data_IF_466061687423
#
_entry.id   IF_466061687423
#
_cell.length_a   1.000
_cell.length_b   1.000
_cell.length_c   1.000
_cell.angle_alpha   90.00
_cell.angle_beta   90.00
_cell.angle_gamma   90.00
#
_symmetry.space_group_name_H-M   'P 1'
#
loop_
_entity.id
_entity.type
_entity.pdbx_description
1 polymer ?
#
# COMPACT_ATOMS: atom_id res chain seq x y z
N UNK A 1 -12.04 -38.15 11.40
CA UNK A 1 -12.31 -37.90 10.12
C UNK A 1 -13.38 -36.88 10.38
N UNK A 2 -12.85 -35.45 10.26
CA UNK A 2 -13.36 -33.93 9.76
C UNK A 2 -13.74 -32.97 10.80
N UNK A 3 -11.97 -32.21 11.01
CA UNK A 3 -12.15 -31.05 10.93
C UNK A 3 -10.75 -30.43 9.99
N UNK A 4 -10.56 -30.73 9.10
CA UNK A 4 -9.75 -30.04 8.28
C UNK A 4 -10.05 -29.54 7.00
N UNK A 5 -11.39 -29.04 6.77
CA UNK A 5 -12.15 -28.61 5.79
C UNK A 5 -13.07 -27.35 5.29
N UNK A 6 -12.68 -26.64 6.38
CA UNK A 6 -12.99 -25.06 6.73
C UNK A 6 -12.16 -24.21 6.30
N UNK A 7 -11.08 -24.40 7.08
CA UNK A 7 -9.99 -23.25 7.28
C UNK A 7 -9.11 -22.29 5.87
N UNK A 8 -9.02 -22.99 4.58
CA UNK A 8 -8.83 -22.36 3.51
C UNK A 8 -9.40 -21.23 2.56
N UNK A 9 -11.02 -21.26 2.36
CA UNK A 9 -12.20 -20.72 2.12
C UNK A 9 -11.77 -19.08 2.96
N UNK A 10 -11.90 -18.84 4.14
CA UNK A 10 -11.90 -17.83 4.45
C UNK A 10 -10.76 -16.97 4.60
N UNK A 11 -9.60 -17.12 4.67
CA UNK A 11 -8.73 -17.02 4.09
C UNK A 11 -8.28 -16.04 3.27
N UNK A 12 -8.45 -16.56 1.73
CA UNK A 12 -9.01 -16.27 0.50
C UNK A 12 -9.76 -15.26 0.44
N UNK A 13 -10.51 -15.07 1.54
CA UNK A 13 -12.30 -14.16 1.22
C UNK A 13 -11.22 -12.62 2.00
N UNK A 14 -10.40 -12.68 3.16
CA UNK A 14 -10.03 -11.57 3.89
C UNK A 14 -8.97 -11.20 2.70
N UNK A 15 -7.98 -11.64 2.21
CA UNK A 15 -6.75 -11.42 1.42
C UNK A 15 -7.80 -10.61 0.39
N UNK A 16 -8.51 -11.52 -0.28
CA UNK A 16 -9.68 -10.82 -1.71
C UNK A 16 -9.76 -9.71 -1.47
N UNK A 17 -10.08 -9.38 -0.15
CA UNK A 17 -10.82 -7.50 -0.20
C UNK A 17 -9.68 -6.86 -0.42
N UNK A 18 -8.42 -6.72 0.35
CA UNK A 18 -7.40 -5.82 -0.14
C UNK A 18 -6.81 -5.81 -1.79
N UNK A 19 -6.97 -7.16 -2.56
CA UNK A 19 -6.07 -8.04 -3.51
C UNK A 19 -7.60 -7.78 -4.93
N UNK A 20 -8.30 -6.54 -4.45
CA UNK A 20 -8.99 -6.45 -5.75
C UNK A 20 -10.02 -7.49 -6.64
N UNK A 21 -10.30 -8.76 -6.21
CA UNK A 21 -10.47 -10.12 -6.55
C UNK A 21 -12.26 -9.78 -7.08
N UNK A 22 -12.69 -9.43 -7.96
CA UNK A 22 -14.17 -9.80 -8.36
C UNK A 22 -15.53 -9.79 -7.64
N UNK A 23 -15.28 -9.82 -6.28
CA UNK A 23 -16.88 -9.79 -5.92
C UNK A 23 -16.85 -9.75 -4.69
N UNK A 24 -16.93 -8.33 -4.15
CA UNK A 24 -17.51 -7.43 -3.21
C UNK A 24 -18.44 -7.85 -2.57
N UNK A 25 -19.58 -7.83 -3.99
CA UNK A 25 -20.89 -7.91 -3.86
C UNK A 25 -21.25 -9.40 -2.81
N UNK A 26 -20.37 -10.56 -2.96
CA UNK A 26 -20.46 -11.93 -2.05
C UNK A 26 -19.68 -11.57 -0.80
N UNK A 27 -18.99 -10.26 -0.72
CA UNK A 27 -18.03 -10.31 1.03
C UNK A 27 -19.28 -9.78 1.30
N UNK A 28 -19.81 -8.71 1.16
CA UNK A 28 -20.87 -8.25 1.64
C UNK A 28 -22.26 -9.06 2.12
N UNK A 29 -22.77 -9.77 0.93
CA UNK A 29 -24.07 -10.66 0.85
C UNK A 29 -23.22 -11.96 1.63
N UNK A 30 -22.69 -12.34 2.16
CA UNK A 30 -21.63 -13.63 2.77
C UNK A 30 -21.56 -12.87 4.07
N UNK A 31 -21.59 -11.91 4.11
CA UNK A 31 -21.38 -11.32 5.33
C UNK A 31 -23.10 -11.10 6.00
N UNK A 32 -23.67 -10.64 5.21
CA UNK A 32 -25.31 -10.50 5.55
C UNK A 32 -26.02 -11.95 5.67
N UNK A 33 -25.60 -13.06 4.92
CA UNK A 33 -26.06 -14.05 5.29
C UNK A 33 -25.79 -15.10 5.87
N UNK A 34 -24.61 -14.95 6.94
CA UNK A 34 -24.30 -15.49 8.15
C UNK A 34 -24.59 -15.40 9.45
N UNK A 35 -26.19 -14.34 9.50
CA UNK A 35 -26.93 -15.09 10.51
C UNK A 35 -28.66 -14.58 9.91
N UNK A 36 -28.93 -14.98 8.90
CA UNK A 36 -30.59 -15.28 9.25
C UNK A 36 -30.88 -16.77 9.52
N UNK A 37 -30.76 -17.47 10.35
CA UNK A 37 -31.81 -18.33 11.28
C UNK A 37 -30.84 -19.28 11.90
N UNK A 38 -31.93 -19.61 13.09
CA UNK A 38 -31.56 -20.81 13.79
C UNK A 38 -30.43 -19.88 15.01
N UNK A 39 -30.54 -19.92 16.08
CA UNK A 39 -31.19 -21.26 17.63
C UNK A 39 -30.86 -20.16 18.78
N UNK A 40 -31.97 -19.96 19.39
CA UNK A 40 -31.83 -19.88 21.20
C UNK A 40 -31.22 -20.78 21.69
N UNK A 41 -29.78 -20.26 22.28
CA UNK A 41 -29.37 -20.65 23.59
C UNK A 41 -27.86 -19.76 23.82
N UNK A 42 -28.16 -18.47 24.32
CA UNK A 42 -27.75 -18.02 25.47
C UNK A 42 -25.91 -17.80 25.74
N UNK A 43 -25.47 -17.58 25.17
CA UNK A 43 -24.08 -16.88 26.07
C UNK A 43 -22.77 -17.21 26.28
N UNK A 44 -22.67 -18.40 25.87
CA UNK A 44 -21.67 -19.31 25.88
C UNK A 44 -20.98 -19.76 24.68
N UNK A 45 -21.52 -19.44 23.72
CA UNK A 45 -21.01 -20.08 21.94
C UNK A 45 -20.42 -18.73 21.91
N UNK A 46 -20.89 -17.22 22.49
CA UNK A 46 -20.27 -16.41 21.86
C UNK A 46 -18.72 -16.25 21.97
N UNK A 47 -18.83 -16.35 23.38
CA UNK A 47 -17.24 -16.23 23.81
C UNK A 47 -16.39 -17.03 23.08
N UNK A 48 -16.76 -18.79 22.99
CA UNK A 48 -15.76 -19.24 21.72
C UNK A 48 -15.63 -18.41 20.28
N UNK A 49 -16.79 -18.15 19.60
CA UNK A 49 -16.60 -17.79 18.56
C UNK A 49 -15.71 -16.25 18.43
N UNK A 50 -15.67 -15.59 18.99
CA UNK A 50 -15.26 -14.35 19.38
C UNK A 50 -13.49 -14.76 19.73
N UNK A 51 -13.52 -15.69 20.83
CA UNK A 51 -11.95 -16.26 21.04
C UNK A 51 -11.43 -16.73 19.24
N UNK A 52 -12.35 -17.22 18.51
CA UNK A 52 -11.66 -18.18 16.93
C UNK A 52 -11.16 -17.05 16.47
N UNK A 53 -12.04 -16.18 16.39
CA UNK A 53 -12.44 -15.20 15.08
C UNK A 53 -10.87 -14.11 15.93
N UNK A 54 -10.73 -14.47 17.10
CA UNK A 54 -9.57 -13.03 17.22
C UNK A 54 -8.43 -13.85 17.28
N UNK A 55 -8.45 -15.09 17.68
CA UNK A 55 -7.23 -15.62 16.98
C UNK A 55 -6.77 -16.09 16.03
N UNK A 56 -7.71 -16.51 15.35
CA UNK A 56 -7.30 -15.98 13.39
C UNK A 56 -6.82 -14.97 13.17
N UNK A 57 -7.42 -13.77 13.41
CA UNK A 57 -7.29 -12.50 12.69
C UNK A 57 -5.88 -11.85 13.33
N UNK A 58 -5.54 -12.27 15.26
CA UNK A 58 -4.21 -11.82 15.51
C UNK A 58 -3.28 -12.27 14.82
N UNK A 59 -3.61 -13.83 14.40
CA UNK A 59 -2.48 -14.92 13.03
C UNK A 59 -2.04 -13.96 12.24
N UNK A 60 -2.87 -13.90 11.55
CA UNK A 60 -3.25 -12.96 10.29
C UNK A 60 -2.62 -11.68 10.11
N UNK A 61 -2.62 -11.13 10.81
CA UNK A 61 -2.20 -9.65 11.16
C UNK A 61 -0.86 -10.03 11.23
N UNK A 62 0.03 -10.92 11.98
CA UNK A 62 1.19 -11.45 12.59
C UNK A 62 1.88 -11.84 11.10
N UNK A 63 1.22 -13.02 10.23
CA UNK A 63 1.36 -13.26 8.59
C UNK A 63 1.72 -12.22 8.09
N UNK A 64 0.96 -11.40 8.03
CA UNK A 64 1.03 -10.01 6.94
C UNK A 64 1.99 -9.23 7.80
N UNK A 65 1.86 -8.99 8.77
CA UNK A 65 3.62 -8.00 9.21
C UNK A 65 4.82 -8.66 8.79
N UNK A 66 4.52 -10.01 8.67
CA UNK A 66 6.13 -11.22 8.39
C UNK A 66 6.56 -10.96 7.38
N UNK A 67 5.68 -11.24 5.99
CA UNK A 67 5.58 -10.53 4.86
C UNK A 67 5.77 -9.63 4.51
N UNK A 68 5.29 -8.46 5.23
CA UNK A 68 5.99 -6.87 4.59
C UNK A 68 7.14 -6.65 5.13
N UNK A 69 7.47 -7.65 6.52
CA UNK A 69 8.79 -7.30 6.47
C UNK A 69 9.82 -7.90 5.91
N UNK A 70 9.27 -9.19 5.33
CA UNK A 70 10.32 -9.62 4.05
C UNK A 70 10.56 -8.72 2.79
N UNK A 71 9.68 -8.37 2.85
CA UNK A 71 9.32 -7.42 1.51
C UNK A 71 10.49 -5.94 1.51
N UNK A 72 10.54 -5.69 2.85
CA UNK A 72 10.83 -4.24 3.42
C UNK A 72 12.25 -4.69 3.58
N UNK A 73 12.53 -5.46 4.61
CA UNK A 73 13.89 -5.73 5.59
C UNK A 73 14.69 -6.78 4.73
N UNK A 74 13.78 -7.79 4.23
CA UNK A 74 14.52 -9.25 3.56
C UNK A 74 15.42 -8.86 2.23
N UNK A 75 16.32 -9.45 2.27
CA UNK A 75 16.89 -9.57 0.66
C UNK A 75 16.37 -10.58 -0.19
N UNK A 76 15.31 -11.00 0.14
CA UNK A 76 14.90 -12.94 -0.55
C UNK A 76 14.65 -12.46 -1.82
N UNK A 77 15.31 -13.72 -2.69
CA UNK A 77 15.15 -14.04 -4.34
C UNK A 77 13.55 -13.55 -4.87
N UNK A 78 12.77 -13.42 -4.25
CA UNK A 78 11.63 -13.57 -5.00
C UNK A 78 10.69 -12.35 -4.84
N UNK A 79 11.77 -11.11 -4.85
CA UNK A 79 10.87 -10.15 -5.51
C UNK A 79 12.54 -8.86 -6.20
N UNK A 80 13.25 -9.62 -5.99
CA UNK A 80 14.58 -9.43 -6.51
C UNK A 80 14.83 -8.59 -8.06
N UNK A 81 14.00 -8.16 -8.54
CA UNK A 81 14.36 -8.19 -9.73
C UNK A 81 13.92 -6.37 -10.66
N UNK A 82 12.72 -6.12 -9.33
CA UNK A 82 11.96 -4.99 -9.65
C UNK A 82 12.99 -3.76 -9.54
N UNK A 83 12.96 -2.50 -10.58
CA UNK A 83 13.59 -1.24 -10.41
C UNK A 83 13.78 -0.84 -8.33
N UNK A 84 12.36 -0.66 -8.08
CA UNK A 84 11.71 -0.48 -7.10
C UNK A 84 12.22 -0.81 -5.93
N UNK A 85 12.37 -2.08 -5.81
CA UNK A 85 13.18 -3.06 -4.39
C UNK A 85 14.67 -2.97 -4.80
N UNK A 86 15.04 -2.25 -5.91
CA UNK A 86 16.85 -2.20 -6.39
C UNK A 86 17.16 -0.94 -5.47
N UNK A 87 16.20 0.58 -5.18
CA UNK A 87 16.53 1.79 -5.13
C UNK A 87 16.16 1.70 -3.66
N UNK A 88 15.21 1.14 -3.05
CA UNK A 88 14.52 0.94 -1.94
C UNK A 88 16.14 0.51 -1.05
N UNK A 89 16.99 -1.04 -1.45
CA UNK A 89 17.83 -1.34 -0.52
C UNK A 89 18.54 -0.39 -0.95
N UNK A 90 19.14 -0.11 -1.70
CA UNK A 90 19.97 1.13 -1.73
C UNK A 90 20.00 2.41 -1.12
N UNK A 91 18.76 2.54 -0.84
CA UNK A 91 18.53 4.05 0.01
C UNK A 91 18.64 3.52 1.71
N UNK A 92 17.98 2.32 2.16
CA UNK A 92 18.34 1.73 2.96
C UNK A 92 19.79 1.01 3.81
N UNK A 93 20.58 0.73 2.72
CA UNK A 93 22.05 0.45 2.86
C UNK A 93 22.97 1.76 3.09
N UNK A 94 22.59 3.17 3.07
CA UNK A 94 22.75 4.71 3.36
C UNK A 94 22.39 4.55 4.40
N UNK A 95 21.16 4.58 4.87
CA UNK A 95 20.32 5.12 5.93
C UNK A 95 21.80 4.50 7.44
N UNK A 96 21.70 3.44 7.31
CA UNK A 96 22.16 2.17 7.95
C UNK A 96 24.25 2.84 8.13
N UNK A 97 24.54 2.76 7.26
CA UNK A 97 25.85 3.73 7.13
C UNK A 97 26.25 5.04 7.78
N UNK A 98 25.24 5.58 8.01
CA UNK A 98 25.25 7.67 8.22
C UNK A 98 25.12 7.21 10.23
N UNK A 99 25.15 6.15 10.50
CA UNK A 99 24.93 6.41 12.35
C UNK A 99 26.18 6.51 12.87
N UNK A 100 26.20 7.96 13.11
CA UNK A 100 26.96 8.96 14.14
C UNK A 100 25.44 9.51 15.26
N UNK A 101 25.91 9.09 16.31
CA UNK A 101 24.81 9.91 17.09
C UNK A 101 24.52 10.78 17.46
N UNK A 102 23.87 11.93 17.03
CA UNK A 102 24.09 12.99 17.72
C UNK A 102 23.77 14.32 16.46
N UNK A 103 22.28 14.55 16.22
CA UNK A 103 22.42 15.98 15.26
C UNK A 103 23.36 15.98 13.86
N UNK A 104 22.57 14.97 12.93
CA UNK A 104 22.38 15.48 11.69
C UNK A 104 21.54 14.90 11.18
N UNK A 105 19.95 15.94 10.96
CA UNK A 105 19.09 15.18 10.20
C UNK A 105 19.93 15.04 8.33
N UNK A 106 19.43 13.34 7.79
CA UNK A 106 20.12 13.52 6.63
C UNK A 106 19.12 14.13 5.86
N UNK A 107 19.52 15.39 5.49
CA UNK A 107 18.32 16.16 4.62
C UNK A 107 18.42 15.41 3.28
N UNK A 108 16.82 15.10 3.14
CA UNK A 108 16.27 14.60 1.88
C UNK A 108 17.10 14.93 0.37
N UNK A 109 17.78 15.98 0.32
CA UNK A 109 18.70 16.60 -0.49
C UNK A 109 19.94 15.66 -0.73
N UNK A 110 20.68 14.91 0.46
CA UNK A 110 21.70 14.00 0.36
C UNK A 110 21.14 12.80 0.17
N UNK A 111 19.86 11.95 0.16
CA UNK A 111 19.30 11.26 -0.78
C UNK A 111 19.36 11.39 -2.01
N UNK A 112 18.67 12.13 -2.54
CA UNK A 112 18.55 13.30 -3.77
C UNK A 112 20.02 12.82 -4.93
N UNK A 113 20.97 13.39 -3.59
CA UNK A 113 22.21 13.58 -4.56
C UNK A 113 22.71 11.94 -4.89
N UNK A 114 22.22 11.51 -3.92
CA UNK A 114 22.82 9.82 -3.74
C UNK A 114 22.12 9.19 -4.55
N UNK A 115 20.84 9.46 -5.06
CA UNK A 115 20.09 8.80 -6.15
C UNK A 115 20.08 9.01 -7.46
N UNK A 116 20.82 10.45 -7.59
CA UNK A 116 21.37 10.75 -8.79
C UNK A 116 22.32 10.28 -9.45
N UNK A 117 23.68 10.17 -8.82
CA UNK A 117 24.86 8.98 -9.14
C UNK A 117 23.99 8.34 -9.31
N UNK A 118 23.80 7.17 -8.07
CA UNK A 118 23.26 6.15 -8.61
C UNK A 118 22.37 5.57 -9.68
N UNK A 119 21.41 6.49 -9.73
CA UNK A 119 20.14 6.43 -10.91
C UNK A 119 21.12 6.61 -12.38
N UNK A 120 22.13 7.47 -12.76
CA UNK A 120 22.94 7.22 -13.46
C UNK A 120 24.10 5.88 -13.90
N UNK A 121 24.23 5.73 -12.53
CA UNK A 121 25.20 4.40 -12.82
C UNK A 121 24.26 3.18 -12.96
N UNK A 122 23.05 3.25 -12.46
CA UNK A 122 22.86 1.64 -12.94
C UNK A 122 21.59 1.89 -14.06
N UNK A 123 21.79 2.94 -15.16
CA UNK A 123 20.92 3.16 -15.94
C UNK A 123 19.33 3.38 -15.58
N UNK A 124 18.48 3.89 -14.57
CA UNK A 124 17.60 4.33 -14.03
C UNK A 124 17.00 5.83 -14.54
N UNK A 125 17.72 6.01 -14.96
CA UNK A 125 17.07 7.28 -15.66
C UNK A 125 16.04 6.96 -16.67
N UNK A 126 14.98 7.64 -16.48
CA UNK A 126 13.88 7.61 -17.22
C UNK A 126 14.00 8.57 -18.62
N UNK A 127 14.40 7.70 -19.69
CA UNK A 127 14.46 8.69 -21.23
C UNK A 127 13.02 9.03 -21.35
N UNK A 128 12.01 8.27 -21.16
CA UNK A 128 10.95 8.28 -22.51
C UNK A 128 10.64 9.56 -21.87
N UNK A 129 10.06 9.99 -23.18
CA UNK A 129 9.27 11.50 -23.83
C UNK A 129 7.85 11.49 -23.16
N UNK A 130 7.49 12.45 -21.94
CA UNK A 130 6.50 13.30 -21.05
C UNK A 130 5.53 14.20 -22.17
N UNK A 131 5.05 13.90 -22.66
CA UNK A 131 4.36 15.34 -23.56
C UNK A 131 3.48 16.07 -22.86
N UNK A 132 3.32 17.03 -22.74
CA UNK A 132 2.17 18.09 -21.69
C UNK A 132 1.27 17.88 -22.50
N UNK A 133 0.87 17.81 -23.43
CA UNK A 133 -0.25 17.02 -24.15
C UNK A 133 -0.96 16.16 -23.93
N UNK A 134 -0.52 15.26 -23.04
CA UNK A 134 -1.13 14.04 -22.50
C UNK A 134 -1.19 14.21 -20.70
N UNK A 135 -1.41 15.42 -20.48
CA UNK A 135 -0.98 16.02 -19.19
C UNK A 135 -3.09 15.68 -18.61
N UNK A 136 -3.08 15.27 -17.23
CA UNK A 136 -4.49 14.91 -17.10
C UNK A 136 -4.48 15.68 -15.73
N UNK A 137 -3.66 15.88 -14.73
CA UNK A 137 -3.74 16.21 -13.58
C UNK A 137 -2.81 16.39 -12.82
N UNK A 138 -2.62 17.62 -11.62
CA UNK A 138 -1.53 18.15 -10.76
C UNK A 138 -2.15 18.23 -9.32
N UNK A 139 -1.08 17.45 -8.45
CA UNK A 139 -1.12 17.45 -7.28
C UNK A 139 -0.22 18.36 -6.55
N UNK A 140 -0.05 18.49 -5.13
CA UNK A 140 0.75 19.33 -4.37
C UNK A 140 2.10 18.31 -4.96
N UNK A 141 2.32 16.93 -4.58
CA UNK A 141 3.52 15.84 -4.84
C UNK A 141 3.58 15.42 -6.20
N UNK A 142 2.32 15.73 -6.92
CA UNK A 142 3.16 14.48 -8.32
C UNK A 142 1.92 15.42 -9.62
N UNK A 143 2.80 14.91 -10.46
CA UNK A 143 1.90 15.15 -12.15
C UNK A 143 1.87 13.42 -12.83
N UNK A 144 0.44 13.64 -13.39
CA UNK A 144 -0.25 12.52 -13.81
C UNK A 144 -0.23 12.84 -15.34
N UNK A 145 0.11 11.92 -16.02
CA UNK A 145 0.11 12.07 -17.68
C UNK A 145 -0.60 10.82 -18.23
N UNK A 146 -1.47 10.95 -19.02
CA UNK A 146 -1.64 9.54 -19.74
C UNK A 146 -0.31 9.15 -20.62
N UNK A 147 -0.12 7.65 -20.56
CA UNK A 147 0.72 6.80 -21.14
C UNK A 147 0.77 5.93 -22.51
N UNK A 148 -0.79 5.50 -22.35
CA UNK A 148 -1.45 4.78 -23.40
C UNK A 148 -3.24 4.85 -23.21
N UNK A 149 -3.97 3.70 -23.68
CA UNK A 149 -5.26 3.73 -23.16
C UNK A 149 -5.95 2.52 -21.83
N UNK A 150 -5.00 2.51 -21.36
CA UNK A 150 -4.79 1.50 -20.42
C UNK A 150 -3.98 1.89 -18.64
N UNK A 151 -2.82 3.04 -18.68
CA UNK A 151 -2.10 3.45 -17.80
C UNK A 151 -1.56 4.97 -17.99
N UNK A 152 -1.23 5.40 -16.82
CA UNK A 152 -1.03 6.56 -15.98
C UNK A 152 0.23 6.44 -16.11
N UNK A 153 1.36 7.58 -16.36
CA UNK A 153 2.73 8.20 -15.40
C UNK A 153 2.52 9.11 -14.99
N UNK A 154 3.12 9.03 -13.75
CA UNK A 154 3.46 10.09 -12.48
C UNK A 154 4.67 10.02 -12.01
N UNK A 155 5.16 11.56 -12.10
CA UNK A 155 5.83 11.93 -11.95
C UNK A 155 5.66 12.56 -10.07
N UNK A 156 6.42 11.84 -9.35
CA UNK A 156 6.14 12.18 -8.00
C UNK A 156 7.51 12.15 -7.45
N UNK A 157 7.28 14.00 -6.80
CA UNK A 157 8.46 14.37 -6.19
C UNK A 157 8.79 14.41 -4.40
N UNK A 158 8.38 12.88 -4.25
CA UNK A 158 7.82 12.55 -3.04
C UNK A 158 8.11 13.50 -1.70
N UNK A 159 6.89 14.58 -1.92
CA UNK A 159 6.80 15.97 -1.25
C UNK A 159 6.56 15.47 0.50
N UNK A 160 5.02 14.56 0.56
CA UNK A 160 4.80 13.90 1.81
C UNK A 160 5.62 13.25 2.78
N UNK A 161 7.29 12.89 2.07
CA UNK A 161 7.66 12.03 2.69
C UNK A 161 8.97 12.79 3.25
N UNK A 162 9.47 12.70 4.71
CA UNK A 162 10.40 13.11 5.15
C UNK A 162 12.45 13.24 4.39
N UNK A 163 11.87 11.10 3.72
CA UNK A 163 12.72 10.95 3.70
C UNK A 163 12.82 9.56 2.15
N UNK A 164 13.02 10.03 1.20
CA UNK A 164 12.71 9.07 -0.46
C UNK A 164 12.75 7.35 0.42
N UNK A 165 13.69 7.47 1.26
CA UNK A 165 13.67 5.75 1.82
C UNK A 165 12.16 5.40 2.22
N UNK A 166 11.13 6.25 3.02
CA UNK A 166 10.05 6.26 3.37
C UNK A 166 8.62 6.50 2.06
N UNK A 167 9.16 7.08 1.17
CA UNK A 167 8.13 7.11 -0.14
C UNK A 167 8.41 5.51 -0.85
N UNK A 168 9.71 5.08 -0.50
CA UNK A 168 9.86 3.57 -2.06
C UNK A 168 9.04 2.31 -0.81
N UNK A 169 9.58 3.06 0.41
CA UNK A 169 8.71 1.67 1.40
C UNK A 169 7.16 2.14 1.11
N UNK A 170 6.68 3.34 1.15
CA UNK A 170 5.39 3.57 0.66
C UNK A 170 4.52 2.80 -0.40
N UNK A 171 5.62 2.95 -1.45
CA UNK A 171 5.18 1.75 -3.12
C UNK A 171 5.07 0.71 -2.63
N UNK A 172 6.08 -0.18 -2.08
CA UNK A 172 6.22 -1.07 -1.56
C UNK A 172 5.00 -1.77 -0.89
N UNK A 173 5.00 -1.09 0.04
CA UNK A 173 3.49 -1.46 1.18
C UNK A 173 2.54 -1.08 0.44
N UNK A 174 1.87 -0.50 -0.42
CA UNK A 174 0.91 0.01 -1.74
C UNK A 174 0.48 -1.30 -2.79
N UNK A 175 1.91 -1.75 -3.48
CA UNK A 175 1.85 -2.97 -3.97
C UNK A 175 1.57 -4.38 -3.55
N UNK A 176 1.87 -4.35 -2.45
CA UNK A 176 1.34 -5.34 -1.35
C UNK A 176 0.07 -5.67 -1.17
N UNK A 177 -0.54 -4.10 -0.53
CA UNK A 177 -2.31 -4.76 -0.50
C UNK A 177 -3.28 -4.49 -2.02
N UNK A 178 -2.52 -3.70 -2.60
CA UNK A 178 -3.44 -3.02 -4.02
C UNK A 178 -3.09 -3.14 -4.87
N UNK A 179 -2.84 -5.05 -5.33
CA UNK A 179 -2.56 -5.57 -6.93
C UNK A 179 -3.40 -5.24 -7.95
N UNK A 180 -4.52 -4.65 -7.48
CA UNK A 180 -5.39 -4.10 -9.14
C UNK A 180 -4.48 -2.91 -9.39
N UNK A 181 -3.83 -1.86 -8.51
CA UNK A 181 -3.64 -0.61 -8.91
C UNK A 181 -1.93 -0.63 -8.48
N UNK A 182 -0.81 -1.43 -8.49
CA UNK A 182 0.18 -1.82 -8.76
C UNK A 182 0.95 -0.44 -9.22
N UNK A 183 1.67 -0.38 -8.28
CA UNK A 183 2.60 1.12 -9.14
C UNK A 183 3.99 0.16 -9.75
N UNK A 184 4.47 0.50 -11.05
CA UNK A 184 5.85 0.14 -11.57
C UNK A 184 6.50 1.52 -11.61
N UNK A 185 7.69 0.91 -10.83
CA UNK A 185 8.85 1.77 -10.95
C UNK A 185 9.85 2.33 -12.15
N UNK A 186 9.67 2.71 -13.37
CA UNK A 186 10.13 3.16 -14.36
C UNK A 186 11.83 3.56 -14.53
N UNK A 187 11.69 4.71 -13.51
CA UNK A 187 13.45 5.28 -13.50
C UNK A 187 12.80 6.69 -13.25
N UNK A 188 14.24 7.45 -12.86
CA UNK A 188 13.76 8.88 -12.62
C UNK A 188 13.80 9.53 -13.24
N UNK A 189 13.27 11.12 -13.47
CA UNK A 189 13.57 12.08 -14.30
C UNK A 189 14.02 13.60 -13.63
N UNK A 190 15.10 14.47 -13.94
CA UNK A 190 15.40 15.63 -13.55
C UNK A 190 14.31 16.70 -14.52
N UNK A 191 13.55 17.72 -13.75
CA UNK A 191 13.08 18.80 -14.44
C UNK A 191 13.24 19.57 -13.44
N UNK A 192 13.57 20.85 -14.05
CA UNK A 192 14.18 21.78 -13.27
C UNK A 192 14.50 22.11 -12.08
N UNK A 193 15.20 21.24 -12.41
CA UNK A 193 16.49 20.84 -10.67
C UNK A 193 15.71 19.73 -10.23
N UNK A 194 14.84 19.75 -9.99
CA UNK A 194 13.80 18.31 -9.02
C UNK A 194 13.55 17.26 -9.51
N UNK A 195 14.38 16.67 -8.42
CA UNK A 195 14.16 15.01 -9.08
C UNK A 195 12.57 14.48 -8.76
N UNK A 196 12.30 13.43 -9.99
CA UNK A 196 11.03 12.70 -9.89
C UNK A 196 10.60 11.13 -9.96
N UNK A 197 10.72 10.56 -9.07
CA UNK A 197 10.15 9.05 -9.14
C UNK A 197 9.24 9.20 -10.47
N UNK A 198 9.53 8.35 -11.39
CA UNK A 198 8.63 8.07 -13.04
C UNK A 198 7.87 7.02 -12.20
N UNK A 199 6.81 6.66 -12.00
CA UNK A 199 6.04 5.45 -11.49
C UNK A 199 4.68 5.31 -12.82
N UNK A 200 4.55 3.84 -12.92
CA UNK A 200 3.56 3.56 -14.07
C UNK A 200 2.61 3.46 -13.24
N UNK A 201 0.96 3.42 -13.48
CA UNK A 201 -0.18 2.72 -12.61
C UNK A 201 -1.36 2.56 -13.97
N UNK A 202 -2.20 1.62 -13.80
CA UNK A 202 -3.12 0.82 -14.51
C UNK A 202 -4.48 2.63 -14.34
N UNK A 203 -4.44 2.87 -15.58
CA UNK A 203 -6.00 3.72 -15.42
C UNK A 203 -7.05 3.60 -14.88
N UNK A 204 -7.68 3.86 -13.70
CA UNK A 204 -8.84 3.29 -13.90
C UNK A 204 -9.83 4.52 -13.74
N UNK A 205 -11.20 4.06 -14.39
CA UNK A 205 -12.34 4.92 -14.82
C UNK A 205 -13.30 4.22 -13.74
N UNK A 206 -13.22 5.25 -12.73
CA UNK A 206 -14.58 5.74 -11.86
C UNK A 206 -15.99 5.52 -12.46
N UNK A 207 -16.56 4.28 -11.89
CA UNK A 207 -17.92 4.26 -12.48
C UNK A 207 -18.86 4.45 -11.28
N UNK A 208 -19.07 5.07 -10.64
CA UNK A 208 -20.03 5.69 -9.31
C UNK A 208 -18.81 6.41 -8.16
N UNK A 209 -19.70 7.10 -7.49
CA UNK A 209 -18.90 7.83 -6.16
C UNK A 209 -18.35 6.65 -5.01
N UNK A 210 -17.32 6.87 -4.55
CA UNK A 210 -16.97 6.23 -2.86
C UNK A 210 -18.04 6.44 -2.23
N UNK A 211 -18.64 5.54 -1.63
CA UNK A 211 -18.75 5.59 0.09
C UNK A 211 -17.83 5.39 0.70
N UNK A 212 -17.77 6.12 1.11
CA UNK A 212 -16.67 6.69 2.48
C UNK A 212 -17.19 5.79 3.66
N UNK A 213 -18.24 4.88 3.94
CA UNK A 213 -19.09 4.70 4.93
C UNK A 213 -18.48 3.38 4.70
N UNK A 214 -19.26 2.59 3.65
CA UNK A 214 -18.43 1.59 3.25
C UNK A 214 -16.49 1.21 3.21
N UNK A 215 -16.02 2.08 2.79
CA UNK A 215 -14.68 2.07 3.18
C UNK A 215 -14.14 2.03 4.42
N UNK A 216 -14.38 3.18 5.41
CA UNK A 216 -14.45 3.06 6.60
C UNK A 216 -14.20 1.77 7.28
N UNK A 217 -16.44 0.90 6.78
CA UNK A 217 -16.22 -0.14 7.38
C UNK A 217 -15.29 -1.34 7.08
N UNK A 218 -14.99 -1.22 5.96
CA UNK A 218 -13.92 -2.08 4.99
C UNK A 218 -12.29 -2.05 6.03
N UNK A 219 -11.87 -0.79 6.18
CA UNK A 219 -10.65 -0.68 6.80
C UNK A 219 -10.46 -0.66 8.44
N UNK A 220 -11.67 -0.52 8.67
CA UNK A 220 -11.82 -0.91 10.28
C UNK A 220 -12.13 -2.43 10.38
N UNK A 221 -12.42 -3.66 9.67
CA UNK A 221 -12.44 -4.91 9.64
C UNK A 221 -11.26 -5.59 9.26
N UNK A 222 -10.52 -4.84 9.01
CA UNK A 222 -9.07 -5.11 8.71
C UNK A 222 -7.97 -4.43 9.10
N UNK A 223 -8.63 -4.15 10.35
CA UNK A 223 -7.29 -4.02 11.60
C UNK A 223 -6.70 -2.21 11.11
N UNK A 224 -7.22 -1.48 10.61
CA UNK A 224 -6.74 -0.16 10.20
C UNK A 224 -7.77 0.75 11.24
N UNK A 225 -7.64 1.06 11.97
CA UNK A 225 -8.60 2.39 13.02
C UNK A 225 -8.60 3.78 12.44
N UNK A 226 -9.43 3.79 12.62
CA UNK A 226 -9.22 5.61 12.25
C UNK A 226 -8.88 6.22 13.44
N UNK A 227 -8.05 7.58 13.26
CA UNK A 227 -7.15 8.34 14.07
C UNK A 227 -8.08 9.48 14.07
N UNK A 228 -8.06 10.00 13.09
CA UNK A 228 -8.57 11.39 12.51
C UNK A 228 -7.97 11.70 11.17
N UNK A 229 -9.38 12.85 10.69
CA UNK A 229 -9.27 13.18 9.00
C UNK A 229 -9.72 12.03 8.50
N UNK A 230 -8.85 11.35 7.21
CA UNK A 230 -9.14 10.52 6.56
C UNK A 230 -7.67 9.82 7.21
N UNK A 231 -7.22 9.80 8.33
CA UNK A 231 -6.00 8.35 8.31
C UNK A 231 -6.17 7.43 9.37
N UNK A 232 -5.73 6.76 8.86
CA UNK A 232 -5.92 5.08 9.51
C UNK A 232 -4.50 4.43 10.16
N UNK A 233 -4.61 3.55 11.12
CA UNK A 233 -3.28 2.61 11.37
C UNK A 233 -3.88 1.52 11.70
N UNK A 234 -3.01 0.90 11.55
CA UNK A 234 -2.75 -0.35 12.01
C UNK A 234 -1.65 -0.67 13.10
N UNK A 235 -2.08 -0.88 14.27
CA UNK A 235 -1.35 -0.83 15.27
C UNK A 235 -0.17 -2.70 15.28
N UNK A 236 -1.16 -3.28 14.93
CA UNK A 236 -0.41 -4.84 14.56
C UNK A 236 0.64 -5.14 13.76
N UNK A 237 0.12 -4.12 12.52
CA UNK A 237 0.93 -4.01 11.54
C UNK A 237 2.22 -2.98 11.55
N UNK A 238 1.82 -1.87 12.50
CA UNK A 238 2.84 -0.85 12.83
C UNK A 238 3.11 0.04 11.44
N UNK A 239 1.76 0.30 10.56
CA UNK A 239 1.54 0.72 9.93
C UNK A 239 0.52 2.16 9.84
N UNK A 240 0.69 3.04 9.26
CA UNK A 240 -0.40 4.65 9.17
C UNK A 240 -0.21 4.55 7.99
N UNK A 241 -2.14 5.19 7.47
CA UNK A 241 -2.33 4.84 6.13
C UNK A 241 -2.77 6.40 5.99
N UNK A 242 -2.63 7.27 5.38
CA UNK A 242 -3.21 8.78 5.61
C UNK A 242 -3.62 8.92 4.14
N UNK A 243 -4.30 10.04 4.41
CA UNK A 243 -5.11 10.48 3.26
C UNK A 243 -6.09 9.57 1.99
N UNK A 244 -6.63 8.87 2.90
CA UNK A 244 -7.76 8.92 2.38
C UNK A 244 -9.00 9.19 2.33
N UNK A 245 -8.65 10.20 1.09
CA UNK A 245 -10.28 10.68 0.66
C UNK A 245 -10.83 10.12 -0.70
N UNK A 246 -12.04 10.59 -1.45
CA UNK A 246 -13.16 10.20 -2.28
C UNK A 246 -12.15 10.23 -3.37
N UNK A 247 -10.91 10.94 -3.90
CA UNK A 247 -10.30 11.18 -4.88
C UNK A 247 -9.93 10.42 -4.67
N UNK A 248 -8.61 9.35 -3.87
CA UNK A 248 -7.47 8.69 -3.64
C UNK A 248 -8.44 7.31 -3.38
N UNK A 249 -9.51 7.23 -3.40
CA UNK A 249 -10.25 5.82 -3.23
C UNK A 249 -11.18 5.81 -4.40
N UNK A 250 -11.03 5.18 -5.94
CA UNK A 250 -12.15 5.29 -7.12
C UNK A 250 -12.96 4.09 -6.91
N UNK A 251 -14.02 4.20 -7.27
CA UNK A 251 -14.76 2.91 -6.98
C UNK A 251 -15.61 2.66 -8.37
N UNK A 252 -15.12 1.34 -8.85
CA UNK A 252 -15.64 1.17 -10.26
C UNK A 252 -16.29 -0.69 -9.66
N UNK A 253 -17.88 -0.92 -10.55
CA UNK A 253 -18.34 -2.03 -10.72
C UNK A 253 -18.65 -2.58 -8.83
N UNK A 254 -18.67 -1.77 -8.18
CA UNK A 254 -18.86 -1.92 -6.59
C UNK A 254 -17.84 -2.56 -6.00
N UNK A 255 -16.12 -2.32 -6.90
CA UNK A 255 -15.07 -2.24 -5.80
C UNK A 255 -14.04 -1.24 -5.58
N UNK A 256 -13.48 -1.48 -4.84
CA UNK A 256 -12.22 -0.08 -4.31
C UNK A 256 -11.22 -0.15 -4.82
N UNK A 257 -10.62 0.82 -5.60
CA UNK A 257 -9.65 1.22 -6.08
C UNK A 257 -8.31 1.94 -5.62
N UNK A 258 -7.98 1.27 -4.65
CA UNK A 258 -6.65 2.84 -4.05
C UNK A 258 -5.58 3.33 -4.41
N UNK A 259 -5.59 4.49 -5.08
CA UNK A 259 -4.56 5.55 -5.96
C UNK A 259 -4.03 6.28 -5.05
N UNK A 260 -2.47 6.77 -5.02
CA UNK A 260 -2.12 7.50 -4.67
C UNK A 260 -2.04 8.03 -3.16
N UNK A 261 -2.00 7.03 -2.43
CA UNK A 261 -1.35 6.44 -0.78
C UNK A 261 -0.73 6.69 -0.37
N UNK A 262 -0.64 6.90 0.91
CA UNK A 262 0.76 7.82 2.01
C UNK A 262 0.41 6.96 3.09
N UNK A 263 1.41 5.82 2.85
CA UNK A 263 1.46 4.97 3.94
C UNK A 263 3.17 5.21 4.53
N UNK A 264 2.67 4.83 6.32
CA UNK A 264 4.11 5.38 6.89
C UNK A 264 4.22 3.84 7.72
N UNK A 265 5.53 3.59 7.86
CA UNK A 265 5.94 2.59 8.67
C UNK A 265 6.45 3.17 10.28
N UNK A 266 5.73 2.49 11.05
CA UNK A 266 6.14 3.19 12.53
C UNK A 266 6.93 1.95 12.92
N UNK A 267 8.03 2.78 14.33
CA UNK A 267 8.77 1.74 14.80
C UNK A 267 8.54 0.46 15.34
N UNK A 268 6.89 0.60 15.90
CA UNK A 268 6.33 -1.17 16.05
C UNK A 268 6.70 -2.15 14.86
N UNK A 269 6.77 -1.63 13.47
CA UNK A 269 6.70 -2.34 12.33
C UNK A 269 8.30 -3.23 12.39
N UNK A 270 9.09 -2.56 13.11
CA UNK A 270 10.77 -3.19 13.33
C UNK A 270 10.34 -4.54 14.67
N UNK A 271 9.59 -4.12 15.26
CA UNK A 271 9.21 -5.53 16.65
C UNK A 271 8.89 -6.71 16.11
N UNK A 272 9.25 -7.79 16.25
CA UNK A 272 8.78 -9.78 16.55
C UNK A 272 8.24 -9.92 17.17
#
# INVERSE_FOLDING_TARGET
MGEDRIYPQLSQVLISCFRGIKNLTKCVTAMSAVSPCCFSETNVRGTIIEKIVYSYNKSLMKHIKDELQNIIIGNGQDGQSSKLKKIQDFLRGNANAGSKPEEQKHLKSEEESLLIDYALKENLIFSGDISEDLFISEGAEQKVYRFDDHSVIKLNGSVFYEYWLDYFNSLLVHNYFFKSTTYEFLGFKVIDNSLFAVVKQDFILATETTDLTALRSLLEYNKFNHIRNNDYQSSDLGIIFEDLHDENVLSCDGLLYFIDTVFYITPNFYDK
#
